data_IF_221549202621
#
_entry.id   IF_221549202621
#
_cell.length_a   1.000
_cell.length_b   1.000
_cell.length_c   1.000
_cell.angle_alpha   90.00
_cell.angle_beta   90.00
_cell.angle_gamma   90.00
#
_symmetry.space_group_name_H-M   'P 1'
#
loop_
_entity.id
_entity.type
_entity.pdbx_description
1 polymer ?
#
# COMPACT_ATOMS: atom_id res chain seq x y z
N UNK A 1 -12.18 15.75 -14.26
CA UNK A 1 -12.69 14.99 -12.82
C UNK A 1 -11.70 15.91 -11.63
N UNK A 2 -10.36 15.60 -11.58
CA UNK A 2 -9.27 15.71 -10.56
C UNK A 2 -9.15 17.49 -10.28
N UNK A 3 -9.25 18.49 -11.42
CA UNK A 3 -9.49 19.53 -11.37
C UNK A 3 -10.25 20.16 -10.68
N UNK A 4 -11.84 19.88 -10.40
CA UNK A 4 -12.70 19.94 -9.99
C UNK A 4 -12.75 19.97 -8.84
N UNK A 5 -12.43 18.55 -8.47
CA UNK A 5 -12.39 18.13 -6.85
C UNK A 5 -11.22 18.52 -6.22
N UNK A 6 -10.14 18.82 -6.88
CA UNK A 6 -8.97 20.18 -6.03
C UNK A 6 -9.77 21.57 -6.03
N UNK A 7 -10.63 21.91 -6.95
CA UNK A 7 -11.32 23.26 -6.62
C UNK A 7 -12.26 22.82 -5.24
N UNK A 8 -12.78 22.07 -5.06
CA UNK A 8 -14.23 21.97 -4.29
C UNK A 8 -12.97 21.63 -2.54
N UNK A 9 -12.19 20.83 -3.46
CA UNK A 9 -11.57 20.58 -1.45
C UNK A 9 -10.56 21.79 -0.68
N UNK A 10 -10.07 22.81 -2.03
CA UNK A 10 -9.63 24.16 -1.69
C UNK A 10 -10.43 25.29 -0.73
N UNK A 11 -11.75 24.70 -1.18
CA UNK A 11 -13.19 25.58 -0.53
C UNK A 11 -13.55 24.73 0.77
N UNK A 12 -12.78 23.49 1.03
CA UNK A 12 -12.92 22.82 2.24
C UNK A 12 -14.42 21.92 2.24
N UNK A 13 -14.84 21.78 1.07
CA UNK A 13 -16.20 20.87 0.98
C UNK A 13 -16.05 19.31 0.76
N UNK A 14 -16.37 18.67 1.06
CA UNK A 14 -16.53 17.51 1.01
C UNK A 14 -16.74 17.01 -0.46
N UNK A 15 -16.21 15.78 -0.67
CA UNK A 15 -16.21 14.97 -2.38
C UNK A 15 -17.65 14.05 -2.00
N UNK A 16 -18.52 13.99 -2.84
CA UNK A 16 -19.08 12.98 -3.22
C UNK A 16 -18.54 11.35 -3.13
N UNK A 17 -19.13 10.21 -2.74
CA UNK A 17 -18.41 8.76 -2.97
C UNK A 17 -18.28 8.69 -4.98
N UNK A 18 -19.51 9.20 -5.67
CA UNK A 18 -18.96 8.90 -6.85
C UNK A 18 -17.99 10.24 -8.01
N UNK A 19 -17.83 11.26 -6.82
CA UNK A 19 -16.64 12.21 -7.50
C UNK A 19 -15.08 11.74 -7.01
N UNK A 20 -15.07 11.20 -6.16
CA UNK A 20 -13.95 10.62 -4.88
C UNK A 20 -13.40 9.58 -6.16
N UNK A 21 -14.44 7.49 -6.55
CA UNK A 21 -14.34 7.00 -7.35
C UNK A 21 -13.61 7.74 -8.53
N UNK A 22 -14.26 8.68 -9.44
CA UNK A 22 -13.67 9.01 -10.63
C UNK A 22 -12.15 9.64 -10.21
N UNK A 23 -11.60 10.52 -9.66
CA UNK A 23 -10.67 10.81 -9.44
C UNK A 23 -9.51 9.39 -9.14
N UNK A 24 -10.00 8.50 -8.20
CA UNK A 24 -9.34 7.72 -7.97
C UNK A 24 -9.21 6.73 -9.24
N UNK A 25 -9.91 6.86 -9.85
CA UNK A 25 -9.78 5.94 -11.52
C UNK A 25 -8.72 6.84 -11.84
N UNK A 26 -8.99 8.20 -12.27
CA UNK A 26 -8.08 9.06 -13.39
C UNK A 26 -6.44 8.96 -12.37
N UNK A 27 -6.68 8.61 -11.01
CA UNK A 27 -4.94 8.24 -10.63
C UNK A 27 -4.41 7.18 -11.15
N UNK A 28 -5.33 6.12 -10.55
CA UNK A 28 -4.80 4.60 -10.98
C UNK A 28 -4.85 4.29 -12.23
N UNK A 29 -5.59 4.91 -13.00
CA UNK A 29 -5.06 4.42 -14.42
C UNK A 29 -4.09 5.09 -15.14
N UNK A 30 -3.29 6.62 -14.78
CA UNK A 30 -2.36 7.35 -14.85
C UNK A 30 -2.53 8.16 -15.77
N UNK A 31 -3.91 8.88 -15.87
CA UNK A 31 -4.34 10.13 -16.47
C UNK A 31 -4.18 11.23 -16.11
N UNK A 32 -4.31 11.13 -14.61
CA UNK A 32 -3.98 12.45 -13.92
C UNK A 32 -1.98 12.48 -14.05
N UNK A 33 -1.48 14.01 -13.67
CA UNK A 33 -0.26 13.98 -14.11
C UNK A 33 0.00 14.50 -12.62
N UNK A 34 1.30 14.37 -11.91
CA UNK A 34 2.06 14.48 -10.89
C UNK A 34 1.74 15.34 -10.05
N UNK A 35 1.62 16.80 -10.60
CA UNK A 35 1.21 17.74 -9.73
C UNK A 35 -0.53 17.52 -9.47
N UNK A 36 -1.49 17.33 -10.19
CA UNK A 36 -2.75 16.97 -9.80
C UNK A 36 -2.69 15.81 -8.61
N UNK A 37 -1.80 14.48 -8.86
CA UNK A 37 -1.99 13.74 -7.51
C UNK A 37 -1.14 14.53 -6.31
N UNK A 38 -0.10 15.35 -6.46
CA UNK A 38 0.03 15.85 -5.26
C UNK A 38 -1.10 16.95 -4.77
N UNK A 39 -1.25 18.07 -5.57
CA UNK A 39 -2.25 18.90 -5.81
C UNK A 39 -3.52 18.23 -4.94
N UNK A 40 -3.90 17.38 -5.39
CA UNK A 40 -5.80 16.70 -5.06
C UNK A 40 -5.06 16.05 -3.42
N UNK A 41 -3.99 15.43 -3.24
CA UNK A 41 -3.39 14.90 -2.05
C UNK A 41 -3.54 15.43 -0.73
N UNK A 42 -2.72 17.00 -1.11
CA UNK A 42 -2.54 17.87 -0.49
C UNK A 42 -4.13 18.60 0.08
N UNK A 43 -4.58 18.92 -0.95
CA UNK A 43 -6.10 19.65 -0.75
C UNK A 43 -7.01 18.87 0.43
N UNK A 44 -7.01 17.28 -0.44
CA UNK A 44 -7.45 16.50 0.60
C UNK A 44 -7.22 16.51 2.38
N UNK A 45 -5.76 16.06 2.34
CA UNK A 45 -5.58 16.15 3.68
C UNK A 45 -5.74 17.50 4.56
N UNK A 46 -5.36 18.77 3.67
CA UNK A 46 -5.63 19.81 4.46
C UNK A 46 -7.52 20.20 5.22
N UNK A 47 -8.11 20.20 4.47
CA UNK A 47 -9.77 19.39 4.02
C UNK A 47 -9.55 18.51 5.66
N UNK A 48 -9.52 17.77 5.58
CA UNK A 48 -9.72 16.11 6.35
C UNK A 48 -10.66 15.34 5.97
N UNK A 49 -10.38 13.54 5.66
CA UNK A 49 -11.23 13.33 4.81
C UNK A 49 -12.05 12.54 5.43
N UNK A 50 -13.05 12.71 5.16
CA UNK A 50 -14.52 12.01 5.65
C UNK A 50 -14.23 10.08 5.38
N UNK A 51 -15.26 9.77 6.17
CA UNK A 51 -15.18 7.85 5.84
C UNK A 51 -15.92 8.02 4.63
N UNK A 52 -16.72 8.33 4.07
CA UNK A 52 -17.26 8.14 2.91
C UNK A 52 -15.93 8.37 1.71
N UNK A 53 -15.35 9.12 1.67
CA UNK A 53 -14.17 9.51 0.48
C UNK A 53 -13.16 8.55 1.09
N UNK A 54 -12.55 8.23 2.08
CA UNK A 54 -12.12 7.30 2.56
C UNK A 54 -12.32 5.91 2.10
N UNK A 55 -13.60 5.58 2.69
CA UNK A 55 -13.83 4.43 1.58
C UNK A 55 -14.31 4.19 0.52
N UNK A 56 -14.51 5.06 -0.48
CA UNK A 56 -14.53 5.19 -1.80
C UNK A 56 -13.17 5.39 -2.66
N UNK A 57 -12.29 6.02 -2.11
CA UNK A 57 -10.68 5.58 -2.33
C UNK A 57 -10.42 3.87 -2.20
N UNK A 58 -10.48 3.80 -0.86
CA UNK A 58 -9.65 2.45 -0.38
C UNK A 58 -11.04 1.11 -1.43
N UNK A 59 -11.94 1.42 -2.30
CA UNK A 59 -12.71 0.55 -2.98
C UNK A 59 -11.93 0.78 -4.26
N UNK A 60 -11.59 1.62 -5.18
CA UNK A 60 -11.19 1.71 -6.46
C UNK A 60 -9.47 0.64 -5.77
N UNK A 61 -8.98 1.88 -5.29
CA UNK A 61 -7.82 0.89 -4.86
C UNK A 61 -7.50 -0.37 -4.93
N UNK A 62 -8.53 -1.02 -4.17
CA UNK A 62 -8.57 -2.38 -3.87
C UNK A 62 -9.35 -3.23 -5.59
N UNK A 63 -10.12 -2.43 -6.07
CA UNK A 63 -10.21 -3.24 -7.87
C UNK A 63 -8.70 -3.36 -9.20
N UNK A 64 -8.22 -2.24 -8.27
CA UNK A 64 -6.81 -2.21 -9.39
C UNK A 64 -5.74 -3.19 -8.63
N UNK A 65 -5.75 -3.54 -7.45
CA UNK A 65 -4.51 -4.38 -6.74
C UNK A 65 -4.72 -5.68 -7.41
N UNK A 66 -3.51 -6.11 -7.34
CA UNK A 66 -3.09 -7.52 -8.04
C UNK A 66 -3.17 -8.48 -7.00
N UNK A 67 -3.84 -9.51 -7.35
CA UNK A 67 -5.07 -10.68 -6.38
C UNK A 67 -3.46 -11.82 -5.91
N UNK A 68 -2.84 -11.85 -4.64
CA UNK A 68 -1.95 -12.75 -4.40
C UNK A 68 -3.01 -13.86 -3.93
N UNK A 69 -3.18 -15.45 -4.99
CA UNK A 69 -3.92 -16.32 -5.15
C UNK A 69 -2.70 -17.61 -4.20
N UNK A 70 -3.45 -18.19 -2.76
CA UNK A 70 -3.03 -19.02 -2.30
C UNK A 70 -3.71 -19.67 -1.67
N UNK A 71 -3.56 -21.07 -1.24
CA UNK A 71 -4.49 -21.98 -0.81
C UNK A 71 -4.01 -22.69 0.61
N UNK A 72 -3.54 -21.35 1.25
CA UNK A 72 -2.45 -21.70 3.05
C UNK A 72 -3.80 -20.56 3.75
N UNK A 73 -3.60 -21.24 4.95
CA UNK A 73 -3.68 -19.80 5.95
C UNK A 73 -2.51 -19.73 6.09
N UNK A 74 -2.10 -18.03 6.03
CA UNK A 74 -1.10 -17.36 6.19
C UNK A 74 -1.54 -16.39 7.26
N UNK A 75 -0.17 -15.68 7.99
CA UNK A 75 -0.21 -14.55 9.24
C UNK A 75 0.14 -13.35 7.75
N UNK A 76 -0.39 -12.42 8.03
CA UNK A 76 0.15 -10.98 7.44
C UNK A 76 0.59 -10.65 8.69
N UNK A 77 1.74 -9.84 8.69
CA UNK A 77 2.41 -8.74 9.61
C UNK A 77 2.52 -7.51 8.93
N UNK A 78 2.25 -6.77 8.94
CA UNK A 78 2.45 -5.22 8.21
C UNK A 78 2.17 -3.77 9.39
N UNK A 79 2.99 -3.04 8.91
CA UNK A 79 2.59 -1.71 9.98
C UNK A 79 2.31 -0.64 8.92
N UNK A 80 1.50 0.01 9.23
CA UNK A 80 1.09 1.26 8.91
C UNK A 80 1.92 2.27 7.73
N UNK A 81 3.23 2.10 8.84
CA UNK A 81 4.10 3.62 8.73
C UNK A 81 3.84 4.82 9.09
N UNK A 82 4.64 5.51 8.92
CA UNK A 82 4.40 7.16 8.56
C UNK A 82 3.98 7.92 10.45
N UNK A 83 4.94 6.58 11.19
CA UNK A 83 4.28 6.67 13.15
C UNK A 83 5.72 7.67 13.15
N UNK A 84 6.61 8.17 12.91
CA UNK A 84 7.74 8.82 13.28
C UNK A 84 8.59 8.48 14.30
N UNK A 85 8.44 6.55 14.57
CA UNK A 85 9.24 6.56 16.10
C UNK A 85 10.56 6.07 15.66
N UNK A 86 11.22 5.87 14.59
CA UNK A 86 12.36 5.77 13.74
C UNK A 86 12.51 4.34 14.72
N UNK A 87 12.04 3.44 14.76
CA UNK A 87 12.58 2.18 15.45
C UNK A 87 13.26 1.23 14.53
N UNK A 88 13.61 -0.18 14.65
CA UNK A 88 13.85 -1.13 14.16
C UNK A 88 13.27 -1.41 13.02
N UNK A 89 13.35 -2.60 12.23
CA UNK A 89 12.27 -2.94 11.53
C UNK A 89 11.54 -4.30 12.55
N UNK A 90 10.89 -4.09 12.95
CA UNK A 90 9.80 -4.71 14.00
C UNK A 90 9.26 -6.03 13.13
N UNK A 91 8.15 -5.12 11.80
CA UNK A 91 7.50 -5.83 11.37
C UNK A 91 8.65 -7.09 10.47
N UNK A 92 9.34 -7.16 9.49
CA UNK A 92 10.30 -7.74 9.00
C UNK A 92 11.16 -8.49 9.91
N UNK A 93 11.23 -8.24 11.01
CA UNK A 93 11.66 -9.07 12.09
C UNK A 93 11.11 -10.43 12.81
N UNK A 94 9.77 -9.62 13.40
CA UNK A 94 8.36 -10.58 13.78
C UNK A 94 7.89 -11.54 12.59
N UNK A 95 7.91 -10.70 11.66
CA UNK A 95 7.36 -12.01 10.35
C UNK A 95 8.45 -13.26 10.21
N UNK A 96 9.69 -13.08 10.05
CA UNK A 96 11.22 -13.81 10.04
C UNK A 96 11.13 -14.78 11.18
N UNK A 97 11.04 -14.39 12.32
CA UNK A 97 10.61 -15.59 13.86
C UNK A 97 9.62 -16.23 13.57
N UNK A 98 8.10 -15.51 13.11
CA UNK A 98 6.81 -16.63 13.41
C UNK A 98 7.08 -17.09 12.00
N UNK A 99 7.80 -17.16 11.07
CA UNK A 99 8.36 -18.36 9.99
C UNK A 99 8.78 -19.33 10.56
N UNK A 100 9.71 -19.25 11.28
CA UNK A 100 10.95 -19.68 11.84
C UNK A 100 10.17 -20.60 13.08
N UNK A 101 9.05 -20.47 13.72
CA UNK A 101 8.19 -21.01 14.37
C UNK A 101 7.29 -21.66 14.06
N UNK A 102 7.37 -22.19 12.53
CA UNK A 102 6.10 -23.11 11.52
C UNK A 102 4.93 -22.33 11.00
N UNK A 103 4.75 -21.16 11.47
CA UNK A 103 2.99 -20.28 11.22
C UNK A 103 3.91 -19.36 9.42
N UNK A 104 2.75 -20.42 8.33
CA UNK A 104 3.55 -19.36 6.94
C UNK A 104 2.64 -18.00 7.16
N UNK A 105 4.14 -17.32 6.52
CA UNK A 105 4.04 -15.64 6.90
C UNK A 105 3.76 -15.30 5.39
N UNK A 106 2.98 -14.64 4.89
CA UNK A 106 2.51 -13.58 3.60
C UNK A 106 2.79 -11.97 3.93
N UNK A 107 3.94 -11.82 3.74
CA UNK A 107 4.36 -10.46 4.72
C UNK A 107 4.01 -9.74 2.86
N UNK A 108 3.43 -8.31 3.57
CA UNK A 108 3.04 -7.43 2.62
C UNK A 108 3.76 -6.30 3.20
N UNK A 109 4.68 -5.36 2.15
CA UNK A 109 5.22 -4.46 2.81
C UNK A 109 5.92 -3.26 1.39
N UNK A 110 6.75 -2.35 2.14
CA UNK A 110 6.87 -1.30 1.08
C UNK A 110 8.55 -0.86 1.18
N UNK A 111 8.86 0.23 0.74
CA UNK A 111 9.98 1.19 0.88
C UNK A 111 9.32 2.07 2.07
N UNK A 112 10.99 2.77 2.24
CA UNK A 112 10.07 3.97 3.58
C UNK A 112 9.71 4.74 3.37
N UNK A 113 8.71 4.69 3.92
CA UNK A 113 7.95 6.39 3.80
C UNK A 113 8.74 7.66 4.48
N UNK A 114 8.59 6.85 6.17
CA UNK A 114 8.81 8.33 7.31
C UNK A 114 10.43 7.79 7.49
N UNK A 115 10.91 6.45 7.81
CA UNK A 115 12.11 5.60 8.31
C UNK A 115 13.07 5.96 7.37
N UNK A 116 13.93 5.48 8.00
CA UNK A 116 15.55 5.38 7.39
C UNK A 116 15.71 4.15 6.52
N UNK A 117 14.66 3.07 6.75
CA UNK A 117 14.54 1.85 6.12
C UNK A 117 13.22 0.93 6.35
N UNK A 118 12.68 1.06 5.28
CA UNK A 118 11.63 0.16 4.71
C UNK A 118 11.47 -1.19 5.16
N UNK A 119 10.80 -2.16 4.95
CA UNK A 119 10.69 -3.50 5.32
C UNK A 119 11.29 -3.95 3.92
N UNK A 120 11.00 -3.68 2.56
CA UNK A 120 11.00 -3.74 1.34
C UNK A 120 12.72 -3.92 1.45
N UNK A 121 13.45 -2.46 1.97
CA UNK A 121 14.77 -2.37 1.99
C UNK A 121 15.70 -2.97 2.91
N UNK A 122 15.34 -3.54 3.96
CA UNK A 122 15.66 -4.30 4.62
C UNK A 122 15.82 -6.06 3.80
N UNK A 123 15.15 -5.92 3.35
CA UNK A 123 15.12 -7.19 2.44
C UNK A 123 16.26 -7.57 1.45
N UNK A 124 15.44 -6.39 0.79
CA UNK A 124 17.05 -6.50 -0.62
C UNK A 124 17.85 -5.85 0.07
N UNK A 125 18.47 -5.71 1.06
CA UNK A 125 19.89 -5.59 1.50
C UNK A 125 20.37 -6.88 2.40
N UNK A 126 19.48 -7.79 2.03
CA UNK A 126 19.80 -9.06 2.64
C UNK A 126 19.58 -9.60 1.48
N UNK A 127 19.38 -9.26 0.31
CA UNK A 127 20.00 -9.76 -0.95
C UNK A 127 18.59 -10.75 -0.95
N UNK A 128 17.49 -10.39 -0.90
CA UNK A 128 15.99 -10.95 -1.20
C UNK A 128 15.39 -10.28 -2.48
N UNK A 129 15.33 -11.04 -3.10
CA UNK A 129 14.48 -10.39 -4.52
C UNK A 129 12.69 -9.98 -3.73
N UNK A 130 12.59 -8.85 -4.01
CA UNK A 130 11.05 -8.25 -3.90
C UNK A 130 10.29 -8.43 -4.45
N UNK A 131 10.38 -8.09 -5.71
CA UNK A 131 9.85 -7.33 -7.04
C UNK A 131 9.49 -8.71 -7.63
N UNK A 132 9.01 -10.16 -7.25
CA UNK A 132 8.72 -11.19 -7.81
C UNK A 132 7.12 -11.08 -8.18
N UNK A 133 6.66 -11.99 -9.23
CA UNK A 133 5.21 -11.69 -9.44
C UNK A 133 4.68 -12.59 -8.83
N UNK A 134 3.34 -12.19 -8.52
CA UNK A 134 2.44 -12.74 -7.35
C UNK A 134 2.59 -14.05 -7.74
N UNK A 135 2.00 -15.15 -9.05
CA UNK A 135 2.66 -16.52 -8.77
C UNK A 135 3.74 -17.35 -8.31
N UNK A 136 4.72 -17.16 -8.64
CA UNK A 136 6.37 -16.99 -8.14
C UNK A 136 6.29 -16.56 -6.60
N UNK A 137 5.56 -15.47 -5.75
CA UNK A 137 5.42 -15.56 -4.59
C UNK A 137 4.66 -16.75 -3.60
N UNK A 138 3.82 -17.35 -4.34
CA UNK A 138 2.70 -18.44 -3.88
C UNK A 138 3.54 -19.65 -4.06
N UNK A 139 4.41 -19.43 -4.86
CA UNK A 139 5.52 -20.82 -4.89
C UNK A 139 6.29 -20.90 -3.59
N UNK A 140 7.14 -19.80 -3.78
CA UNK A 140 7.89 -19.23 -2.40
C UNK A 140 7.52 -19.61 -1.07
N UNK A 141 6.38 -19.58 -1.19
CA UNK A 141 5.46 -19.28 -0.13
C UNK A 141 5.42 -20.93 0.56
N UNK A 142 4.91 -21.48 -0.21
CA UNK A 142 4.37 -23.24 -0.18
C UNK A 142 6.14 -23.98 -0.26
N UNK A 143 6.61 -23.39 -0.45
CA UNK A 143 8.58 -24.05 -0.63
C UNK A 143 9.19 -23.69 1.14
N UNK A 144 8.56 -22.62 1.51
CA UNK A 144 9.64 -21.89 2.49
C UNK A 144 8.59 -21.23 3.73
N UNK A 145 7.62 -21.87 3.31
CA UNK A 145 6.30 -20.89 4.29
C UNK A 145 6.63 -19.55 4.88
N UNK A 146 7.20 -18.18 3.92
CA UNK A 146 7.55 -17.54 4.10
C UNK A 146 7.51 -16.46 2.81
N UNK A 147 6.54 -15.45 2.31
CA UNK A 147 6.76 -14.99 1.14
C UNK A 147 6.97 -13.42 1.56
N UNK A 148 7.54 -12.38 0.43
CA UNK A 148 7.27 -10.60 0.60
C UNK A 148 6.63 -10.93 -0.50
N UNK A 149 5.60 -9.94 -0.76
CA UNK A 149 4.79 -9.13 -1.72
C UNK A 149 4.94 -7.70 -1.34
N UNK A 150 5.62 -6.95 -2.41
CA UNK A 150 5.56 -5.77 -2.45
C UNK A 150 3.84 -5.07 -2.53
N UNK A 151 4.19 -4.05 -1.99
CA UNK A 151 2.79 -3.73 -2.19
C UNK A 151 3.00 -2.84 -3.80
N UNK A 152 2.18 -3.08 -4.73
CA UNK A 152 2.24 -1.89 -6.05
C UNK A 152 2.22 -0.89 -5.63
N UNK A 153 2.80 0.19 -5.66
CA UNK A 153 2.80 1.75 -6.13
C UNK A 153 2.14 1.89 -7.11
N UNK A 154 0.85 1.53 -7.29
CA UNK A 154 -0.16 1.93 -8.21
C UNK A 154 0.37 3.30 -8.66
N UNK A 155 1.39 3.79 -9.38
CA UNK A 155 1.41 5.20 -9.85
C UNK A 155 2.66 5.07 -10.82
#
# INVERSE_FOLDING_TARGET
MIKEAIAQLVKREDLTSEVMEQVMEEIMTGEATDAQKASFLTALSMKGETIDEITSAAKVLRSHCERFLNDMDVLEIVGTGGDGSNTINISTLSSVVVSAAGIPVAKHGNRAASSKCGTADCLEALGVKIDCAPARSAQILKAVSYTHLRAHETL
#
